data_IF_439999400391
#
_entry.id   IF_439999400391
#
_cell.length_a   1.000
_cell.length_b   1.000
_cell.length_c   1.000
_cell.angle_alpha   90.00
_cell.angle_beta   90.00
_cell.angle_gamma   90.00
#
_symmetry.space_group_name_H-M   'P 1'
#
loop_
_entity.id
_entity.type
_entity.pdbx_description
1 polymer ?
#
# COMPACT_ATOMS: atom_id res chain seq x y z
N UNK A 1 -10.82 -0.45 -29.44
CA UNK A 1 -9.75 -0.07 -28.91
C UNK A 1 -9.94 -1.60 -27.84
N UNK A 2 -9.09 -2.40 -28.30
CA UNK A 2 -8.97 -3.49 -26.84
C UNK A 2 -8.49 -3.03 -25.45
N UNK A 3 -9.17 -3.38 -24.71
CA UNK A 3 -9.20 -2.78 -23.27
C UNK A 3 -7.98 -4.09 -22.38
N UNK A 4 -6.94 -4.33 -22.81
CA UNK A 4 -6.75 -5.90 -21.90
C UNK A 4 -6.56 -5.19 -20.02
N UNK A 5 -7.25 -5.82 -19.24
CA UNK A 5 -7.42 -5.35 -18.01
C UNK A 5 -6.56 -6.13 -17.51
N UNK A 6 -5.15 -6.73 -17.98
CA UNK A 6 -4.48 -7.75 -17.68
C UNK A 6 -2.90 -7.01 -17.81
N UNK A 7 -2.86 -6.22 -16.99
CA UNK A 7 -1.47 -6.66 -16.62
C UNK A 7 -1.53 -5.92 -14.96
N UNK A 8 -1.34 -6.66 -14.05
CA UNK A 8 -1.66 -6.55 -12.49
C UNK A 8 -0.65 -5.76 -12.51
N UNK A 9 -1.05 -4.41 -11.42
CA UNK A 9 -0.56 -3.64 -11.43
C UNK A 9 0.75 -4.09 -10.98
N UNK A 10 1.44 -4.92 -10.17
CA UNK A 10 2.42 -5.40 -9.58
C UNK A 10 2.66 -6.36 -10.49
N UNK A 11 3.38 -6.31 -11.37
CA UNK A 11 4.42 -7.26 -12.13
C UNK A 11 5.58 -7.42 -12.00
N UNK A 12 6.78 -6.94 -11.18
CA UNK A 12 7.93 -6.34 -10.86
C UNK A 12 7.72 -7.07 -9.41
N UNK A 13 8.82 -8.06 -9.85
CA UNK A 13 9.31 -8.87 -8.63
C UNK A 13 10.37 -8.31 -8.18
N UNK A 14 11.40 -6.70 -8.26
CA UNK A 14 12.24 -6.66 -8.01
C UNK A 14 12.39 -6.31 -6.82
N UNK A 15 11.36 -5.14 -6.03
CA UNK A 15 11.04 -4.76 -5.16
C UNK A 15 9.78 -4.97 -4.25
N UNK A 16 9.90 -6.46 -4.02
CA UNK A 16 8.63 -6.42 -3.01
C UNK A 16 9.01 -6.06 -1.51
N UNK A 17 7.86 -5.85 -0.75
CA UNK A 17 8.83 -6.02 1.02
C UNK A 17 8.51 -6.93 1.24
N UNK A 18 10.13 -7.80 1.81
CA UNK A 18 9.84 -8.56 2.86
C UNK A 18 9.01 -8.69 3.79
N UNK A 19 8.39 -9.45 4.55
CA UNK A 19 7.43 -9.09 5.57
C UNK A 19 8.17 -10.45 6.94
N UNK A 20 7.96 -9.82 8.26
CA UNK A 20 8.63 -10.80 8.98
C UNK A 20 9.31 -11.72 8.83
N UNK A 21 10.72 -11.73 8.83
CA UNK A 21 11.35 -12.43 8.48
C UNK A 21 12.41 -12.80 10.04
N UNK A 22 12.65 -13.63 10.44
CA UNK A 22 14.16 -13.74 11.38
C UNK A 22 14.72 -14.50 11.22
N UNK A 23 15.19 -15.27 9.69
CA UNK A 23 16.35 -15.85 9.03
C UNK A 23 17.38 -15.14 8.58
N UNK A 24 18.65 -15.14 9.26
CA UNK A 24 19.45 -14.18 8.63
C UNK A 24 20.07 -14.43 7.17
N UNK A 25 20.29 -15.72 6.93
CA UNK A 25 20.32 -16.40 5.64
C UNK A 25 18.86 -15.64 4.73
N UNK A 26 17.89 -15.40 4.88
CA UNK A 26 16.80 -15.54 3.59
C UNK A 26 16.78 -14.38 3.73
N UNK A 27 17.49 -13.27 5.05
CA UNK A 27 17.91 -11.35 4.42
C UNK A 27 18.24 -11.43 4.10
N UNK A 28 20.19 -12.04 3.95
CA UNK A 28 20.96 -11.63 3.39
C UNK A 28 20.83 -12.03 1.66
N UNK A 29 20.30 -13.08 1.55
CA UNK A 29 19.84 -13.55 0.20
C UNK A 29 18.61 -12.74 -0.58
N UNK A 30 17.48 -12.21 0.61
CA UNK A 30 16.97 -11.16 0.00
C UNK A 30 17.25 -9.72 -0.42
N UNK A 31 18.16 -9.28 0.17
CA UNK A 31 18.42 -7.96 0.28
C UNK A 31 20.11 -8.54 -0.88
N UNK A 32 20.37 -9.26 -1.35
CA UNK A 32 20.98 -9.08 -2.54
C UNK A 32 20.10 -9.61 -3.90
N UNK A 33 18.53 -9.50 -3.68
CA UNK A 33 18.04 -9.62 -4.82
C UNK A 33 17.39 -8.17 -5.49
N UNK A 34 17.64 -6.94 -4.68
CA UNK A 34 16.69 -6.20 -4.55
C UNK A 34 17.79 -5.03 -5.77
N UNK A 35 17.04 -4.13 -6.53
CA UNK A 35 17.54 -3.66 -7.76
C UNK A 35 17.08 -2.61 -7.32
N UNK A 36 17.81 -1.13 -7.78
CA UNK A 36 17.66 -0.36 -7.71
C UNK A 36 16.78 0.04 -9.32
N UNK A 37 15.72 1.13 -8.99
CA UNK A 37 14.62 1.10 -10.24
C UNK A 37 13.88 2.55 -9.81
N UNK A 38 13.49 2.97 -10.82
CA UNK A 38 12.35 3.73 -10.63
C UNK A 38 12.28 5.66 -10.16
N UNK A 39 11.27 6.07 -9.15
CA UNK A 39 11.11 6.84 -8.47
C UNK A 39 11.66 6.41 -7.09
N UNK A 40 11.86 7.55 -5.85
CA UNK A 40 12.31 7.78 -4.47
C UNK A 40 10.89 8.10 -3.89
N UNK A 41 10.34 7.27 -2.94
CA UNK A 41 9.02 7.31 -2.43
C UNK A 41 9.38 7.08 -1.06
N UNK A 42 9.90 7.82 -0.20
CA UNK A 42 10.15 7.58 1.60
C UNK A 42 9.32 7.55 1.99
N UNK A 43 7.97 8.53 1.95
CA UNK A 43 6.62 8.47 2.18
C UNK A 43 6.18 7.12 2.24
N UNK A 44 6.65 6.38 1.54
CA UNK A 44 5.84 5.17 1.12
C UNK A 44 6.63 4.04 2.07
N UNK A 45 7.75 4.25 2.01
CA UNK A 45 8.93 3.52 2.57
C UNK A 45 7.99 3.10 4.17
N UNK A 46 7.90 4.32 4.72
CA UNK A 46 7.73 4.88 6.25
C UNK A 46 6.56 4.64 6.48
N UNK A 47 5.25 4.96 5.96
CA UNK A 47 4.33 4.25 6.41
C UNK A 47 4.21 2.91 6.01
N UNK A 48 4.31 2.31 5.06
CA UNK A 48 4.88 1.10 5.10
C UNK A 48 5.38 -0.10 6.99
N UNK A 49 6.76 0.74 6.42
CA UNK A 49 7.36 0.39 7.64
C UNK A 49 6.87 0.85 9.03
N UNK A 50 6.39 1.27 8.74
CA UNK A 50 5.46 1.64 10.47
C UNK A 50 4.39 0.90 10.77
N UNK A 51 3.21 0.36 9.46
CA UNK A 51 2.11 0.20 9.34
C UNK A 51 2.49 -1.23 9.79
N UNK A 52 3.07 -1.94 9.57
CA UNK A 52 3.28 -3.24 9.60
C UNK A 52 3.64 -3.70 11.31
N UNK A 53 4.39 -2.52 11.47
CA UNK A 53 4.46 -2.89 13.56
C UNK A 53 3.25 -2.70 14.15
N UNK A 54 2.10 -2.61 13.22
CA UNK A 54 1.06 -2.17 14.35
C UNK A 54 0.55 -3.57 14.46
N UNK A 55 -0.27 -3.83 15.74
CA UNK A 55 -1.41 -4.97 16.15
C UNK A 55 -2.61 -4.82 15.36
N UNK A 56 -2.90 -4.51 14.62
CA UNK A 56 -3.93 -4.46 13.81
C UNK A 56 -3.70 -5.48 12.67
N UNK A 57 -1.84 -5.97 12.43
CA UNK A 57 -1.77 -6.60 11.13
C UNK A 57 -1.67 -7.97 11.81
N UNK A 58 -2.03 -8.41 13.16
CA UNK A 58 -1.64 -9.48 14.17
C UNK A 58 -2.57 -10.77 13.69
N UNK A 59 -4.14 -10.22 12.89
CA UNK A 59 -4.70 -11.07 12.23
C UNK A 59 -3.78 -11.83 10.90
N UNK A 60 -3.53 -10.53 9.95
CA UNK A 60 -3.04 -10.99 9.13
C UNK A 60 -2.40 -11.83 8.70
N UNK A 61 -0.83 -11.67 9.84
CA UNK A 61 0.26 -12.58 10.05
C UNK A 61 0.01 -13.79 10.30
N UNK A 62 -1.21 -13.80 11.34
CA UNK A 62 -1.71 -15.25 11.71
C UNK A 62 -2.29 -16.02 10.52
N UNK A 63 -3.13 -15.31 9.81
CA UNK A 63 -3.68 -15.75 8.76
C UNK A 63 -2.28 -16.10 7.57
N UNK A 64 -1.48 -15.59 7.14
CA UNK A 64 -0.17 -16.12 6.47
C UNK A 64 1.05 -17.26 7.24
N UNK A 65 0.64 -17.59 8.41
CA UNK A 65 1.22 -18.15 9.49
C UNK A 65 0.95 -19.47 8.86
N UNK A 66 -0.44 -19.57 8.79
CA UNK A 66 -1.93 -20.60 8.63
C UNK A 66 -1.26 -20.84 7.12
N UNK A 67 -1.39 -20.13 6.41
CA UNK A 67 -1.06 -20.37 4.89
C UNK A 67 0.16 -20.90 4.45
N UNK A 68 1.01 -21.75 5.45
CA UNK A 68 2.92 -21.46 4.99
C UNK A 68 3.15 -20.54 4.47
N UNK A 69 2.42 -19.17 4.58
CA UNK A 69 3.39 -17.72 4.17
C UNK A 69 4.68 -17.74 4.69
N UNK A 70 4.00 -17.57 5.95
CA UNK A 70 5.23 -16.97 7.10
C UNK A 70 5.68 -18.26 8.27
N UNK A 71 6.60 -17.85 8.65
CA UNK A 71 7.25 -19.05 9.22
C UNK A 71 6.18 -19.31 11.15
N UNK A 72 6.15 -20.38 11.45
CA UNK A 72 5.58 -20.64 12.73
C UNK A 72 5.80 -19.49 13.72
N UNK A 73 6.74 -19.17 14.09
CA UNK A 73 7.72 -18.52 14.79
C UNK A 73 6.80 -17.02 14.85
N UNK A 74 6.79 -16.30 13.66
CA UNK A 74 5.97 -15.11 13.40
C UNK A 74 4.14 -15.42 13.99
N UNK A 75 3.79 -16.40 14.54
CA UNK A 75 2.45 -16.23 15.25
C UNK A 75 2.36 -15.19 16.03
N UNK A 76 0.88 -14.82 16.26
CA UNK A 76 0.73 -13.58 17.28
C UNK A 76 1.72 -12.08 17.15
N UNK A 77 2.74 -12.30 15.95
CA UNK A 77 3.24 -10.80 15.85
C UNK A 77 2.45 -9.96 15.24
N UNK A 78 2.22 -9.12 14.81
CA UNK A 78 3.50 -7.75 15.78
C UNK A 78 2.29 -7.82 16.93
N UNK A 79 2.90 -7.60 17.85
CA UNK A 79 2.31 -7.45 19.21
C UNK A 79 1.95 -6.01 19.32
N UNK A 80 1.33 -6.38 20.83
CA UNK A 80 0.63 -4.43 20.99
C UNK A 80 1.54 -3.76 21.35
N UNK A 81 1.80 -2.48 21.37
CA UNK A 81 2.53 -1.42 21.60
C UNK A 81 2.83 -1.04 22.85
N UNK A 82 2.08 -1.65 23.83
CA UNK A 82 1.65 -1.59 25.49
C UNK A 82 2.59 -2.88 26.09
N UNK A 83 2.79 -4.07 24.94
CA UNK A 83 3.69 -4.95 25.56
C UNK A 83 5.08 -4.79 25.96
N UNK A 84 5.17 -4.83 27.60
CA UNK A 84 6.39 -4.31 28.85
C UNK A 84 7.66 -4.92 27.86
N UNK A 85 7.41 -5.97 27.58
CA UNK A 85 8.92 -6.67 26.73
C UNK A 85 9.29 -6.25 25.14
N UNK A 86 8.67 -5.68 24.84
CA UNK A 86 8.83 -5.39 23.53
C UNK A 86 9.14 -3.69 22.66
N UNK A 87 10.09 -4.16 21.72
CA UNK A 87 10.45 -2.73 21.71
C UNK A 87 10.19 -2.21 20.18
N UNK A 88 9.68 -1.47 19.26
CA UNK A 88 9.51 -1.75 18.15
C UNK A 88 10.31 -0.51 17.81
N UNK A 89 10.84 -0.67 16.37
CA UNK A 89 12.30 -0.25 15.80
C UNK A 89 11.87 -0.04 14.17
N UNK A 90 12.46 1.28 13.41
CA UNK A 90 12.35 1.60 12.42
C UNK A 90 13.21 1.95 11.58
N UNK A 91 14.25 1.50 11.27
CA UNK A 91 15.62 2.33 10.58
C UNK A 91 15.09 2.58 8.91
N UNK A 92 15.34 4.21 8.72
CA UNK A 92 14.83 4.17 7.36
C UNK A 92 15.69 4.81 6.87
N UNK A 93 16.40 4.11 5.51
CA UNK A 93 17.25 4.14 4.70
C UNK A 93 17.01 5.12 3.30
N UNK A 94 17.89 5.95 3.30
CA UNK A 94 17.73 6.10 1.17
C UNK A 94 19.03 7.20 1.36
N UNK A 95 19.22 7.12 -0.45
CA UNK A 95 20.13 7.86 -1.06
C UNK A 95 19.61 9.22 -1.77
N UNK A 96 18.42 9.45 -2.13
CA UNK A 96 17.57 10.04 -2.79
C UNK A 96 16.82 10.86 -2.02
N UNK A 97 16.09 11.95 -2.65
CA UNK A 97 15.11 12.83 -1.96
C UNK A 97 13.57 11.99 -2.86
N UNK A 98 12.59 12.72 -2.03
CA UNK A 98 11.34 12.18 -2.32
C UNK A 98 11.22 12.70 -4.30
N UNK A 99 11.00 11.89 -5.21
CA UNK A 99 10.25 12.00 -6.27
C UNK A 99 8.89 12.20 -6.75
N UNK A 100 8.49 12.34 -7.94
CA UNK A 100 6.97 12.64 -8.78
C UNK A 100 6.49 10.77 -8.16
N UNK A 101 5.86 10.68 -8.04
CA UNK A 101 4.85 9.13 -7.59
C UNK A 101 3.81 9.31 -7.46
N UNK A 102 2.44 8.59 -7.60
CA UNK A 102 0.72 8.91 -7.50
C UNK A 102 0.74 8.14 -5.98
N UNK A 103 -0.56 8.83 -6.15
CA UNK A 103 -1.78 8.14 -4.40
C UNK A 103 -2.90 8.20 -5.48
N UNK A 104 -3.87 7.26 -4.69
CA UNK A 104 -5.28 7.70 -4.96
C UNK A 104 -5.77 8.95 -3.87
N UNK A 105 -6.95 9.57 -4.54
CA UNK A 105 -7.82 10.34 -4.07
C UNK A 105 -8.82 9.49 -2.46
N UNK A 106 -8.51 10.20 -1.75
CA UNK A 106 -8.78 9.57 -0.22
C UNK A 106 -10.31 8.76 -0.35
N UNK A 107 -11.09 9.30 -1.01
CA UNK A 107 -12.37 9.04 -1.19
C UNK A 107 -12.51 7.70 -2.05
N UNK A 108 -11.44 6.98 -3.06
CA UNK A 108 -11.05 6.19 -3.99
C UNK A 108 -10.28 5.26 -3.27
N UNK A 109 -9.36 5.39 -2.09
CA UNK A 109 -8.54 4.49 -1.33
C UNK A 109 -9.73 3.13 -1.17
N UNK A 110 -10.77 3.25 0.00
CA UNK A 110 -11.36 2.37 0.86
C UNK A 110 -12.84 3.00 1.13
N UNK A 111 -13.44 1.09 1.46
CA UNK A 111 -14.67 1.50 1.45
C UNK A 111 -15.89 1.54 0.11
N UNK A 112 -16.80 1.27 0.48
CA UNK A 112 -18.29 0.51 -0.66
C UNK A 112 -17.96 1.60 -2.02
N UNK A 113 -17.49 0.72 -3.01
CA UNK A 113 -17.77 1.51 -4.33
C UNK A 113 -19.48 1.78 -4.89
N UNK A 114 -19.67 1.90 -5.95
CA UNK A 114 -20.66 1.62 -7.28
C UNK A 114 -20.59 0.31 -7.71
N UNK A 115 -19.89 -0.29 -7.86
CA UNK A 115 -19.77 -1.60 -8.11
C UNK A 115 -20.16 -2.84 -7.21
N UNK A 116 -20.64 -3.53 -7.87
CA UNK A 116 -21.57 -4.82 -7.32
C UNK A 116 -21.39 -6.07 -8.05
N UNK A 117 -20.94 -7.08 -7.41
CA UNK A 117 -20.60 -8.68 -8.47
C UNK A 117 -22.00 -9.54 -8.35
N UNK A 118 -22.62 -10.23 -8.23
CA UNK A 118 -23.47 -11.55 -8.61
C UNK A 118 -22.36 -12.72 -9.60
N UNK A 119 -22.24 -13.58 -8.71
CA UNK A 119 -22.03 -15.04 -9.16
C UNK A 119 -23.01 -15.85 -9.98
N UNK A 120 -23.80 -15.07 -10.10
CA UNK A 120 -25.30 -15.88 -11.13
C UNK A 120 -25.29 -15.13 -12.01
N UNK A 121 -24.72 -13.64 -12.42
CA UNK A 121 -24.83 -13.07 -13.44
C UNK A 121 -23.52 -12.83 -14.35
N UNK A 122 -22.46 -13.76 -13.34
CA UNK A 122 -20.84 -13.73 -13.80
C UNK A 122 -21.51 -15.27 -14.72
N UNK A 123 -21.81 -16.18 -14.28
CA UNK A 123 -22.16 -17.49 -14.88
C UNK A 123 -20.67 -18.10 -15.44
N UNK A 124 -19.61 -18.11 -14.59
CA UNK A 124 -18.75 -18.78 -15.03
C UNK A 124 -17.40 -17.83 -15.62
N UNK A 125 -17.97 -16.57 -16.13
CA UNK A 125 -16.95 -15.86 -17.01
C UNK A 125 -16.34 -14.79 -16.04
N UNK A 126 -15.58 -14.34 -16.41
CA UNK A 126 -14.55 -13.03 -15.68
C UNK A 126 -14.83 -11.85 -15.92
N UNK A 127 -15.36 -12.03 -17.28
CA UNK A 127 -15.95 -10.85 -18.19
C UNK A 127 -17.35 -10.29 -17.42
N UNK A 128 -18.46 -10.91 -16.93
CA UNK A 128 -19.81 -10.70 -16.55
C UNK A 128 -19.62 -10.87 -14.96
N UNK A 129 -20.72 -10.52 -14.28
CA UNK A 129 -21.12 -10.46 -13.09
C UNK A 129 -21.22 -9.03 -12.71
N UNK A 130 -20.19 -8.11 -13.02
CA UNK A 130 -20.82 -6.98 -12.76
C UNK A 130 -21.82 -5.77 -12.86
N UNK A 131 -22.17 -5.60 -11.84
CA UNK A 131 -23.04 -4.30 -11.87
C UNK A 131 -22.88 -2.86 -10.98
N UNK A 132 -23.31 -1.55 -11.82
CA UNK A 132 -22.71 -0.45 -11.54
C UNK A 132 -24.04 0.20 -10.95
N UNK A 133 -24.38 0.49 -9.71
CA UNK A 133 -25.43 1.38 -9.27
C UNK A 133 -25.38 3.02 -10.25
N UNK A 134 -26.85 3.39 -10.58
CA UNK A 134 -27.05 4.23 -11.19
C UNK A 134 -28.13 5.37 -10.70
N UNK A 135 -27.29 6.16 -9.87
CA UNK A 135 -28.43 6.73 -8.75
C UNK A 135 -29.39 8.13 -9.84
N UNK A 136 -28.74 8.66 -10.91
CA UNK A 136 -29.21 9.26 -11.57
C UNK A 136 -30.16 8.54 -12.65
N UNK A 137 -30.45 7.18 -12.91
CA UNK A 137 -31.22 6.82 -13.59
C UNK A 137 -32.31 6.52 -13.10
N UNK A 138 -33.92 6.38 -13.94
CA UNK A 138 -34.71 5.78 -12.97
C UNK A 138 -35.00 4.47 -12.84
N UNK A 139 -36.32 3.71 -11.92
CA UNK A 139 -35.83 2.55 -11.20
C UNK A 139 -35.93 1.54 -12.11
N UNK A 140 -36.50 1.47 -13.63
CA UNK A 140 -36.18 0.53 -14.82
C UNK A 140 -34.92 0.27 -15.33
N UNK A 141 -34.21 1.77 -14.86
CA UNK A 141 -32.86 0.85 -15.25
C UNK A 141 -31.84 1.52 -14.50
N UNK A 142 -32.27 1.36 -12.93
CA UNK A 142 -30.94 1.25 -11.78
C UNK A 142 -29.67 0.81 -11.78
N UNK A 143 -29.52 -0.05 -12.76
CA UNK A 143 -28.42 -1.15 -12.50
C UNK A 143 -27.81 -1.46 -13.78
N UNK A 144 -26.83 -0.57 -14.22
CA UNK A 144 -25.68 -0.63 -15.50
C UNK A 144 -25.33 -1.87 -15.28
N UNK A 145 -25.04 -3.03 -16.15
CA UNK A 145 -24.33 -4.48 -15.69
C UNK A 145 -23.22 -4.48 -17.25
N UNK A 146 -21.60 -3.65 -17.06
CA UNK A 146 -21.42 -3.70 -18.19
C UNK A 146 -21.16 -5.12 -18.41
N UNK A 147 -21.03 -5.59 -19.73
CA UNK A 147 -20.39 -6.89 -20.62
C UNK A 147 -18.98 -6.74 -20.64
N UNK A 148 -18.76 -7.39 -21.73
CA UNK A 148 -17.11 -7.75 -22.49
C UNK A 148 -16.26 -6.06 -21.94
N UNK A 149 -15.28 -6.46 -21.35
CA UNK A 149 -14.43 -4.90 -21.62
C UNK A 149 -13.97 -4.57 -23.13
N UNK A 150 -14.36 -5.41 -24.24
CA UNK A 150 -13.96 -5.36 -25.27
C UNK A 150 -15.00 -4.91 -26.43
N UNK A 151 -16.44 -5.02 -25.96
CA UNK A 151 -17.66 -4.55 -26.43
C UNK A 151 -18.22 -3.62 -25.63
N UNK A 152 -19.38 -3.13 -26.55
CA UNK A 152 -20.52 -2.29 -25.69
C UNK A 152 -21.59 -2.93 -26.25
N UNK A 153 -21.88 -3.57 -26.93
CA UNK A 153 -22.81 -4.89 -27.63
C UNK A 153 -23.90 -5.45 -26.20
N UNK A 154 -22.68 -5.80 -25.45
CA UNK A 154 -23.46 -6.72 -24.50
C UNK A 154 -23.86 -6.13 -22.64
N UNK A 155 -23.62 -5.07 -23.38
CA UNK A 155 -23.77 -3.67 -22.03
C UNK A 155 -25.72 -3.99 -21.73
N UNK A 156 -26.14 -3.56 -20.36
CA UNK A 156 -27.67 -3.97 -20.46
C UNK A 156 -27.23 -3.09 -19.02
N UNK A 157 -29.28 -3.03 -18.73
CA UNK A 157 -29.56 -2.39 -17.29
C UNK A 157 -30.63 -2.86 -16.96
N UNK A 158 -30.51 -3.24 -15.97
CA UNK A 158 -31.84 -4.16 -14.68
C UNK A 158 -32.37 -2.86 -13.97
N UNK A 159 -33.93 -3.15 -13.88
CA UNK A 159 -34.57 -2.34 -12.72
C UNK A 159 -34.32 -2.73 -11.61
N UNK A 160 -34.82 -1.96 -10.88
CA UNK A 160 -33.86 -1.82 -9.14
C UNK A 160 -34.88 -3.18 -8.62
N UNK A 161 -35.97 -3.39 -9.10
CA UNK A 161 -36.57 -4.77 -8.62
C UNK A 161 -35.75 -5.87 -8.94
N UNK A 162 -35.00 -6.24 -10.02
CA UNK A 162 -34.49 -7.12 -10.54
C UNK A 162 -32.75 -7.38 -10.30
N UNK A 163 -32.60 -6.32 -9.37
CA UNK A 163 -31.26 -7.27 -8.59
C UNK A 163 -31.10 -8.49 -8.50
N UNK A 164 -30.37 -8.97 -8.41
CA UNK A 164 -29.76 -10.51 -7.88
C UNK A 164 -29.61 -10.58 -6.82
N UNK A 165 -30.55 -11.62 -5.88
CA UNK A 165 -30.38 -12.21 -4.61
C UNK A 165 -28.82 -11.97 -3.75
N UNK A 166 -27.97 -12.69 -4.68
CA UNK A 166 -26.40 -12.97 -4.44
C UNK A 166 -25.28 -11.68 -4.86
N UNK A 167 -26.20 -10.13 -5.21
CA UNK A 167 -25.52 -9.20 -5.91
C UNK A 167 -25.06 -8.51 -4.44
N UNK A 168 -23.44 -8.39 -4.38
CA UNK A 168 -23.07 -7.74 -3.21
C UNK A 168 -21.66 -6.80 -3.68
N UNK A 169 -22.16 -5.61 -2.67
CA UNK A 169 -21.45 -4.33 -3.24
C UNK A 169 -20.10 -4.63 -2.29
N UNK A 170 -19.04 -4.25 -3.78
CA UNK A 170 -17.37 -4.43 -3.56
C UNK A 170 -17.65 -3.14 -3.53
N UNK A 171 -15.67 -3.32 -2.51
CA UNK A 171 -15.49 -1.60 -1.41
C UNK A 171 -13.89 -1.55 -2.96
N UNK A 172 -13.44 -0.35 -2.34
CA UNK A 172 -12.62 -0.01 -3.49
C UNK A 172 -11.27 -0.82 -3.41
N UNK A 173 -10.98 -1.89 -2.32
CA UNK A 173 -9.66 -2.84 -2.47
C UNK A 173 -10.33 -4.04 -3.44
N UNK A 174 -11.55 -4.70 -3.16
CA UNK A 174 -11.81 -5.86 -3.96
C UNK A 174 -11.96 -5.32 -5.46
N UNK A 175 -12.56 -3.48 -5.88
CA UNK A 175 -12.46 -3.65 -7.37
C UNK A 175 -10.99 -3.81 -7.75
N UNK A 176 -10.29 -2.43 -6.69
CA UNK A 176 -8.73 -3.09 -7.45
C UNK A 176 -7.74 -3.79 -7.34
N UNK A 177 -8.03 -5.35 -6.50
CA UNK A 177 -7.59 -6.65 -6.61
C UNK A 177 -7.53 -6.87 -8.16
N UNK A 178 -8.73 -6.50 -8.73
CA UNK A 178 -8.61 -7.26 -10.14
C UNK A 178 -8.64 -6.03 -11.33
N UNK A 179 -8.94 -4.40 -11.23
CA UNK A 179 -9.16 -3.58 -12.04
C UNK A 179 -7.94 -2.71 -11.53
N UNK A 180 -7.12 -2.03 -12.82
CA UNK A 180 -6.34 -1.04 -12.57
C UNK A 180 -7.12 0.58 -11.53
N UNK A 181 -6.49 1.53 -11.08
CA UNK A 181 -7.25 2.21 -10.90
C UNK A 181 -7.79 3.30 -12.27
N UNK A 182 -6.96 3.26 -13.17
CA UNK A 182 -7.25 3.89 -14.27
C UNK A 182 -8.63 3.42 -15.11
N UNK A 183 -8.56 2.22 -15.06
CA UNK A 183 -9.73 1.50 -15.96
C UNK A 183 -10.77 1.38 -15.06
N UNK A 184 -11.19 1.38 -13.66
CA UNK A 184 -12.33 1.79 -13.52
C UNK A 184 -13.19 2.79 -14.07
N UNK A 185 -12.85 3.63 -14.61
CA UNK A 185 -13.46 4.77 -14.63
C UNK A 185 -13.85 4.44 -16.11
N UNK A 186 -13.00 3.93 -16.88
CA UNK A 186 -13.62 3.58 -17.99
C UNK A 186 -14.39 2.72 -18.27
N UNK A 187 -14.09 1.15 -17.41
CA UNK A 187 -15.00 0.10 -17.22
C UNK A 187 -16.65 0.66 -16.93
N UNK A 188 -16.24 0.67 -15.68
CA UNK A 188 -17.69 0.87 -14.80
C UNK A 188 -18.53 1.87 -15.13
N UNK A 189 -17.83 3.09 -15.48
CA UNK A 189 -18.46 4.14 -15.44
C UNK A 189 -18.74 4.64 -16.99
N UNK A 190 -18.97 3.96 -18.00
CA UNK A 190 -18.83 4.32 -19.51
C UNK A 190 -19.95 5.35 -19.50
N UNK A 191 -21.27 4.81 -19.02
CA UNK A 191 -22.59 5.89 -18.82
C UNK A 191 -23.08 6.56 -17.95
N UNK A 192 -22.05 7.08 -17.44
CA UNK A 192 -21.96 8.12 -16.07
C UNK A 192 -20.91 9.17 -16.22
N UNK A 193 -20.81 10.14 -17.20
CA UNK A 193 -19.92 10.91 -17.48
C UNK A 193 -19.11 11.41 -15.73
N UNK A 194 -19.97 12.23 -15.42
CA UNK A 194 -19.82 12.51 -13.88
C UNK A 194 -18.55 11.88 -12.86
N UNK A 195 -18.95 10.18 -12.84
CA UNK A 195 -18.06 9.83 -12.11
C UNK A 195 -16.91 9.17 -12.93
N UNK A 196 -17.08 8.82 -13.99
CA UNK A 196 -15.84 8.40 -14.91
C UNK A 196 -15.13 9.65 -14.86
N UNK A 197 -15.77 10.73 -15.00
CA UNK A 197 -14.42 12.26 -14.93
C UNK A 197 -13.93 11.79 -13.43
N UNK A 198 -14.80 11.84 -12.13
CA UNK A 198 -14.26 11.65 -10.98
C UNK A 198 -13.12 10.41 -10.50
N UNK A 199 -13.16 9.24 -11.10
CA UNK A 199 -12.00 7.60 -11.48
C UNK A 199 -11.15 7.95 -12.38
N UNK A 200 -11.17 8.83 -13.38
CA UNK A 200 -10.16 9.53 -14.26
C UNK A 200 -9.00 10.20 -13.37
N UNK A 201 -9.64 11.12 -12.89
CA UNK A 201 -8.86 11.91 -11.89
C UNK A 201 -8.49 11.71 -10.18
N UNK A 202 -8.94 10.70 -9.98
CA UNK A 202 -8.66 9.95 -9.04
C UNK A 202 -7.52 9.65 -8.58
N UNK A 203 -5.95 9.85 -9.27
CA UNK A 203 -5.11 9.34 -9.16
C UNK A 203 -4.22 11.06 -9.10
N UNK A 204 -3.70 11.17 -7.70
CA UNK A 204 -3.25 12.13 -7.43
C UNK A 204 -1.58 12.55 -7.06
N UNK A 205 -0.93 13.23 -7.64
CA UNK A 205 0.82 13.57 -8.19
C UNK A 205 1.14 13.94 -6.62
N UNK A 206 1.58 12.90 -5.60
CA UNK A 206 2.35 13.07 -4.60
C UNK A 206 3.81 13.32 -4.01
N UNK A 207 4.62 13.34 -4.85
CA UNK A 207 5.86 13.20 -5.20
C UNK A 207 6.41 14.04 -5.32
N UNK A 208 5.68 15.41 -5.72
CA UNK A 208 5.74 16.81 -5.27
C UNK A 208 6.77 16.92 -4.17
N UNK A 209 8.03 17.37 -4.00
CA UNK A 209 8.60 17.54 -2.68
C UNK A 209 8.35 17.94 -1.67
N UNK A 210 7.13 18.78 -1.61
CA UNK A 210 6.43 19.44 -0.59
C UNK A 210 5.31 18.23 0.15
N UNK A 211 4.32 17.62 -0.78
CA UNK A 211 3.50 16.52 -0.23
C UNK A 211 4.34 15.33 0.79
N UNK A 212 4.89 14.55 -0.51
CA UNK A 212 6.07 13.42 0.27
C UNK A 212 6.13 13.83 1.43
N UNK A 213 7.12 15.23 1.60
CA UNK A 213 7.72 15.38 2.74
C UNK A 213 6.96 15.60 4.20
N UNK A 214 5.97 16.25 3.73
CA UNK A 214 4.89 16.85 4.88
C UNK A 214 4.53 15.28 5.11
N UNK A 215 4.02 13.80 4.44
CA UNK A 215 3.62 12.49 4.58
C UNK A 215 4.61 12.35 5.61
N UNK A 216 6.10 11.88 5.38
CA UNK A 216 7.35 11.75 6.13
C UNK A 216 6.83 11.94 7.50
N UNK A 217 7.38 13.61 7.87
CA UNK A 217 7.14 14.09 8.56
C UNK A 217 5.88 13.75 10.01
N UNK A 218 4.72 13.56 9.21
CA UNK A 218 3.77 13.34 9.82
C UNK A 218 3.33 11.82 10.33
N UNK A 219 4.22 11.30 9.67
CA UNK A 219 4.48 9.28 10.11
C UNK A 219 5.40 9.42 11.35
N UNK A 220 6.79 10.04 10.66
CA UNK A 220 7.35 10.13 11.98
C UNK A 220 7.02 10.72 13.36
N UNK A 221 5.81 11.62 12.96
CA UNK A 221 5.35 12.65 14.57
C UNK A 221 4.76 11.54 15.21
N UNK A 222 3.92 10.77 14.38
CA UNK A 222 2.88 9.63 14.81
C UNK A 222 3.68 8.24 15.17
N UNK A 223 4.69 8.41 14.73
CA UNK A 223 5.18 6.92 15.05
C UNK A 223 5.60 6.83 16.61
N UNK A 224 6.82 8.05 16.47
CA UNK A 224 6.94 8.37 17.92
C UNK A 224 6.38 8.54 19.05
N UNK A 225 5.43 9.21 18.77
CA UNK A 225 4.19 9.48 19.84
C UNK A 225 3.78 7.81 20.21
N UNK A 226 3.67 6.73 19.77
CA UNK A 226 3.45 6.08 19.30
C UNK A 226 4.42 4.93 20.42
N UNK A 227 5.79 5.37 20.32
CA UNK A 227 7.15 4.82 21.32
C UNK A 227 7.76 4.11 20.43
N UNK A 228 7.32 4.30 18.93
CA UNK A 228 8.68 3.92 17.95
C UNK A 228 9.70 4.27 17.66
N UNK A 229 11.04 3.90 18.28
CA UNK A 229 11.99 4.35 18.19
C UNK A 229 12.80 4.36 16.33
N UNK A 230 12.78 5.67 15.84
CA UNK A 230 13.30 5.72 14.53
C UNK A 230 14.59 6.00 14.16
N UNK A 231 15.72 5.05 13.90
CA UNK A 231 17.12 5.83 13.03
C UNK A 231 16.90 5.56 11.79
N UNK A 232 17.52 6.86 11.32
CA UNK A 232 17.17 7.29 9.63
C UNK A 232 19.00 7.20 9.35
N UNK A 233 19.13 7.15 8.27
CA UNK A 233 20.40 6.69 7.65
C UNK A 233 20.07 7.56 6.28
N UNK A 234 21.22 9.06 6.11
CA UNK A 234 21.19 9.22 4.48
C UNK A 234 22.31 8.92 4.32
N UNK A 235 22.26 8.09 3.18
CA UNK A 235 23.38 7.48 2.64
C UNK A 235 23.33 8.02 0.88
N UNK A 236 24.85 9.31 1.16
CA UNK A 236 25.39 10.09 0.37
C UNK A 236 24.02 10.77 -0.54
N UNK A 237 23.03 11.24 0.69
CA UNK A 237 21.75 12.02 0.13
C UNK A 237 21.50 13.36 -0.14
N UNK A 238 21.10 14.07 -1.02
CA UNK A 238 21.03 15.62 -1.02
C UNK A 238 20.38 16.12 0.73
N UNK A 239 20.98 17.37 0.66
CA UNK A 239 20.55 18.38 2.05
C UNK A 239 19.02 17.99 2.35
N UNK A 240 18.02 18.40 1.35
CA UNK A 240 16.82 18.06 1.69
C UNK A 240 16.45 16.68 2.56
N UNK A 241 16.51 15.80 1.86
CA UNK A 241 16.65 14.43 2.13
C UNK A 241 17.60 14.32 3.61
N UNK A 242 18.54 14.73 3.90
CA UNK A 242 19.74 14.56 4.91
C UNK A 242 18.39 15.58 6.46
N UNK A 243 17.84 16.61 5.97
CA UNK A 243 17.14 17.33 6.86
C UNK A 243 16.17 16.57 6.96
N UNK A 244 15.15 16.04 6.15
CA UNK A 244 14.08 15.60 5.94
C UNK A 244 14.33 14.18 7.12
N UNK A 245 15.21 13.18 7.13
CA UNK A 245 15.87 12.55 7.93
C UNK A 245 16.03 12.97 9.54
N UNK A 246 16.56 13.76 9.66
CA UNK A 246 17.29 14.14 10.78
C UNK A 246 15.97 14.47 11.85
N UNK A 247 14.90 15.31 11.00
CA UNK A 247 13.75 15.88 11.68
C UNK A 247 12.70 14.05 12.22
N UNK A 248 12.90 13.29 11.11
CA UNK A 248 12.15 11.97 11.68
C UNK A 248 12.73 11.56 12.79
N UNK A 249 13.93 10.96 12.70
CA UNK A 249 15.10 10.63 13.66
C UNK A 249 14.51 10.94 15.42
N UNK A 250 14.24 12.53 15.31
CA UNK A 250 14.16 13.30 16.49
C UNK A 250 15.49 13.26 17.51
N UNK A 251 15.70 11.91 18.03
CA UNK A 251 17.25 12.01 18.52
C UNK A 251 18.15 12.07 18.42
N UNK A 252 19.04 12.75 18.96
CA UNK A 252 20.46 13.32 18.03
C UNK A 252 21.46 12.11 17.77
N UNK A 253 21.29 10.69 18.41
CA UNK A 253 22.36 9.60 17.85
C UNK A 253 21.50 8.96 17.17
N UNK A 254 20.59 8.86 16.83
CA UNK A 254 19.52 8.11 15.72
C UNK A 254 19.51 8.86 14.32
N UNK A 255 20.36 10.02 13.96
CA UNK A 255 20.31 10.12 12.80
C UNK A 255 21.85 10.01 12.40
N UNK A 256 22.30 9.21 11.08
CA UNK A 256 23.58 9.27 10.37
C UNK A 256 24.05 9.41 9.01
N UNK A 257 24.50 10.50 9.52
CA UNK A 257 25.16 10.69 7.72
C UNK A 257 25.92 10.04 7.40
N UNK A 258 26.30 9.33 6.26
CA UNK A 258 27.25 8.20 5.84
C UNK A 258 27.60 8.95 4.31
N UNK A 259 28.77 9.13 4.27
CA UNK A 259 29.27 9.75 3.42
C UNK A 259 30.40 8.71 3.01
N UNK A 260 30.15 7.68 1.49
CA UNK A 260 30.89 6.86 1.06
C UNK A 260 29.98 5.63 1.55
N UNK A 261 31.50 4.79 1.80
CA UNK A 261 31.72 3.39 2.30
C UNK A 261 30.93 2.47 3.71
N UNK A 262 31.40 3.92 4.59
CA UNK A 262 31.04 3.67 5.69
C UNK A 262 29.34 3.16 6.29
N UNK A 263 28.68 2.70 5.54
CA UNK A 263 27.34 2.17 6.36
C UNK A 263 27.56 1.24 7.17
N UNK A 264 28.12 0.28 6.94
CA UNK A 264 28.70 -0.74 8.07
C UNK A 264 28.84 0.18 9.43
N UNK A 265 29.13 1.10 9.37
CA UNK A 265 29.44 1.71 10.89
C UNK A 265 28.37 2.51 11.20
N UNK A 266 27.23 2.73 10.84
CA UNK A 266 26.20 3.06 10.82
C UNK A 266 25.24 2.25 11.05
N UNK A 267 24.84 0.89 10.68
CA UNK A 267 24.61 -0.22 10.86
C UNK A 267 24.88 -0.64 12.54
N UNK A 268 26.59 -0.46 12.26
CA UNK A 268 26.72 -1.38 13.98
C UNK A 268 26.86 -0.17 15.43
N UNK A 269 26.54 0.71 14.75
CA UNK A 269 26.49 1.41 15.64
C UNK A 269 24.50 1.25 16.09
N UNK A 270 23.63 1.13 15.43
CA UNK A 270 22.70 0.63 15.79
C UNK A 270 22.14 -0.68 16.45
N UNK A 271 22.93 -1.85 16.16
CA UNK A 271 22.84 -2.67 16.84
C UNK A 271 23.57 -2.82 18.35
N UNK A 272 24.84 -1.72 18.39
CA UNK A 272 25.29 -1.77 20.01
C UNK A 272 24.00 -0.95 20.30
N UNK A 273 23.35 0.00 20.10
CA UNK A 273 22.32 0.25 20.96
C UNK A 273 21.21 -0.26 21.28
N UNK A 274 20.87 -1.11 19.95
CA UNK A 274 19.87 -2.07 20.31
C UNK A 274 19.96 -3.69 21.41
N UNK A 275 21.34 -4.14 21.17
CA UNK A 275 22.03 -4.58 22.32
C UNK A 275 21.88 -4.27 23.96
N UNK A 276 22.26 -3.20 23.67
CA UNK A 276 22.08 -2.36 24.92
C UNK A 276 20.55 -2.49 25.85
N UNK A 277 20.08 -2.28 25.16
CA UNK A 277 18.57 -2.26 25.43
C UNK A 277 18.06 -3.45 26.06
N UNK A 278 18.55 -4.64 25.45
CA UNK A 278 18.10 -5.57 25.83
C UNK A 278 18.73 -6.61 27.34
N UNK A 279 19.74 -6.04 27.44
CA UNK A 279 21.04 -6.04 29.11
C UNK A 279 19.63 -5.07 30.10
N UNK A 280 19.54 -4.01 30.06
CA UNK A 280 19.17 -3.17 30.95
C UNK A 280 17.41 -3.72 31.29
N UNK A 281 16.84 -4.81 30.37
CA UNK A 281 15.45 -5.24 30.73
C UNK A 281 15.35 -6.79 31.73
#
# INVERSE_FOLDING_TARGET
ASYPVWAGWCSDSYSRVLLYQNNETDLHNYIDTLQGEGWTSIDYGMNWGVGILGSAFTPIVQDMVDNNILHPDMAGHPMAFTEPDVKKIVVLMTDGINTDHLDLDDQFKSGPSRVWYSDTLANGSEYMGFLVEMPSNGTNQRWFVPGSPLSSSDDSYLAESALPSDAVQWDYHAVYDRFRPEDVGRYFFANDAPARAAHDRARIDVGSNGIADTRVRNICSEARTSGIDIYTIAFQAPTASETLLRDCAAKAGHYFDVNGLDIANAFNAIAVDLTKLKLTQ
#
